data_IF_274293966015
#
_entry.id   IF_274293966015
#
_cell.length_a   1.000
_cell.length_b   1.000
_cell.length_c   1.000
_cell.angle_alpha   90.00
_cell.angle_beta   90.00
_cell.angle_gamma   90.00
#
_symmetry.space_group_name_H-M   'P 1'
#
loop_
_entity.id
_entity.type
_entity.pdbx_description
1 polymer ?
#
# COMPACT_ATOMS: atom_id res chain seq x y z
N UNK A 1 -7.69 36.62 4.69
CA UNK A 1 -6.71 35.72 4.37
C UNK A 1 -6.38 34.50 4.94
N UNK A 2 -6.35 33.13 4.60
CA UNK A 2 -6.59 31.51 4.93
C UNK A 2 -5.46 31.19 5.63
N UNK A 3 -4.67 30.70 6.72
CA UNK A 3 -3.63 29.82 7.14
C UNK A 3 -3.00 28.62 5.78
N UNK A 4 -3.51 29.59 4.15
CA UNK A 4 -3.09 27.56 3.52
C UNK A 4 -1.77 28.10 2.84
N UNK A 5 -1.41 26.77 3.25
CA UNK A 5 0.27 26.54 2.55
C UNK A 5 0.77 26.14 0.91
N UNK A 6 1.57 27.37 0.32
CA UNK A 6 1.18 27.15 -0.59
C UNK A 6 1.72 25.51 -1.64
N UNK A 7 1.83 25.62 -3.15
CA UNK A 7 2.30 24.49 -3.72
C UNK A 7 4.04 23.97 -3.53
N UNK A 8 4.43 25.35 -3.33
CA UNK A 8 6.30 25.15 -3.56
C UNK A 8 6.33 24.31 -1.68
N UNK A 9 6.05 24.84 -0.88
CA UNK A 9 6.12 24.67 0.43
C UNK A 9 5.72 23.06 0.63
N UNK A 10 4.96 22.82 -0.15
CA UNK A 10 4.07 21.38 0.21
C UNK A 10 5.16 20.41 -0.93
N UNK A 11 5.71 20.75 -2.20
CA UNK A 11 6.52 19.92 -3.27
C UNK A 11 7.83 19.97 -2.03
N UNK A 12 8.34 21.31 -1.53
CA UNK A 12 9.71 21.40 -0.86
C UNK A 12 9.73 20.18 0.04
N UNK A 13 8.78 20.17 1.52
CA UNK A 13 8.28 19.62 2.58
C UNK A 13 8.28 17.55 1.94
N UNK A 14 7.67 17.99 0.55
CA UNK A 14 7.66 16.28 0.01
C UNK A 14 9.02 15.35 -0.07
N UNK A 15 9.63 16.13 -0.98
CA UNK A 15 11.31 15.87 -1.52
C UNK A 15 11.87 15.83 -0.05
N UNK A 16 12.07 16.57 0.84
CA UNK A 16 12.94 16.56 2.14
C UNK A 16 12.63 15.18 2.64
N UNK A 17 11.50 14.65 2.63
CA UNK A 17 11.03 13.61 3.62
C UNK A 17 11.24 12.17 2.58
N UNK A 18 11.34 12.07 1.39
CA UNK A 18 11.50 11.32 0.54
C UNK A 18 13.33 11.02 0.49
N UNK A 19 13.87 12.19 0.65
CA UNK A 19 15.54 11.27 0.58
C UNK A 19 16.05 11.34 2.19
N UNK A 20 15.36 12.71 3.46
CA UNK A 20 15.98 12.45 4.14
C UNK A 20 14.85 12.14 6.06
N UNK A 21 14.34 11.09 5.42
CA UNK A 21 12.89 10.37 6.23
C UNK A 21 13.79 9.46 7.54
N UNK A 22 15.55 9.20 7.39
CA UNK A 22 15.61 8.69 9.00
C UNK A 22 16.42 10.10 9.79
N UNK A 23 16.57 10.92 9.26
CA UNK A 23 16.81 12.32 9.83
C UNK A 23 16.00 13.06 10.86
N UNK A 24 14.60 12.80 10.01
CA UNK A 24 13.48 14.13 10.39
C UNK A 24 13.27 13.59 11.65
N UNK A 25 12.69 14.75 12.64
CA UNK A 25 11.90 14.28 13.93
C UNK A 25 10.32 14.86 13.73
N UNK A 26 9.56 14.20 15.24
CA UNK A 26 8.53 15.32 15.16
C UNK A 26 8.06 16.55 15.87
N UNK A 27 9.86 16.86 15.96
CA UNK A 27 9.82 18.15 16.87
C UNK A 27 10.07 19.24 15.79
N UNK A 28 9.40 20.34 16.23
CA UNK A 28 9.87 21.41 14.70
C UNK A 28 10.71 22.18 14.85
N UNK A 29 11.85 22.47 16.27
CA UNK A 29 12.71 22.94 16.40
C UNK A 29 14.12 22.39 15.62
N UNK A 30 13.75 21.00 15.97
CA UNK A 30 15.46 20.26 15.39
C UNK A 30 14.87 19.89 13.52
N UNK A 31 13.73 20.01 13.12
CA UNK A 31 13.83 19.91 11.45
C UNK A 31 13.46 21.39 11.14
N UNK A 32 13.82 22.62 11.86
CA UNK A 32 14.11 23.69 11.69
C UNK A 32 15.49 24.02 11.50
N UNK A 33 16.44 23.40 12.27
CA UNK A 33 18.02 23.41 11.92
C UNK A 33 18.45 22.61 10.71
N UNK A 34 17.85 20.95 10.80
CA UNK A 34 18.28 20.14 9.98
C UNK A 34 17.51 20.70 8.48
N UNK A 35 16.87 21.53 8.19
CA UNK A 35 16.10 22.21 7.03
C UNK A 35 17.10 22.93 6.59
N UNK A 36 17.34 24.13 7.30
CA UNK A 36 18.82 25.01 7.20
C UNK A 36 20.24 24.71 6.55
N UNK A 37 20.47 22.88 7.50
CA UNK A 37 21.96 22.49 6.59
C UNK A 37 21.47 21.77 5.33
N UNK A 38 20.25 20.94 5.31
CA UNK A 38 20.22 20.21 4.09
C UNK A 38 19.62 20.99 2.52
N UNK A 39 19.50 22.26 2.89
CA UNK A 39 18.68 23.39 1.77
C UNK A 39 19.23 25.04 1.85
N UNK A 40 19.75 25.18 0.56
CA UNK A 40 19.92 26.81 0.61
C UNK A 40 18.38 27.17 0.42
N UNK A 41 18.28 28.15 1.48
CA UNK A 41 16.97 28.59 2.08
C UNK A 41 16.87 30.09 2.11
N UNK A 42 16.87 30.96 1.58
CA UNK A 42 16.76 32.26 1.25
C UNK A 42 16.02 33.52 2.49
N UNK A 43 14.93 33.05 2.26
CA UNK A 43 14.42 33.34 3.52
C UNK A 43 13.66 32.74 5.03
N UNK A 44 13.73 33.42 6.38
CA UNK A 44 13.43 32.75 7.19
C UNK A 44 12.16 32.33 7.28
N UNK A 45 11.23 32.75 7.37
CA UNK A 45 9.71 32.65 6.50
C UNK A 45 9.48 31.39 5.81
N UNK A 46 9.93 31.38 4.70
CA UNK A 46 10.03 30.11 4.17
C UNK A 46 10.36 28.65 4.64
N UNK A 47 11.95 28.60 5.61
CA UNK A 47 12.33 27.92 5.95
C UNK A 47 11.22 27.45 7.07
N UNK A 48 10.80 28.61 7.97
CA UNK A 48 9.77 28.04 9.17
C UNK A 48 8.66 27.32 8.83
N UNK A 49 7.79 27.61 7.23
CA UNK A 49 6.65 27.05 6.66
C UNK A 49 6.82 25.40 5.93
N UNK A 50 8.53 25.30 5.52
CA UNK A 50 8.81 24.13 5.19
C UNK A 50 9.03 23.10 6.21
N UNK A 51 9.51 23.48 7.65
CA UNK A 51 9.74 22.90 8.42
C UNK A 51 8.46 22.36 9.67
N UNK A 52 7.74 23.16 9.12
CA UNK A 52 6.07 23.45 9.88
C UNK A 52 4.98 22.62 9.30
N UNK A 53 5.79 22.40 7.80
CA UNK A 53 4.73 21.10 6.91
C UNK A 53 5.75 20.16 7.61
N UNK A 54 6.49 19.68 7.05
CA UNK A 54 7.03 18.48 7.23
C UNK A 54 7.16 17.73 8.99
N UNK A 55 6.83 17.94 9.71
CA UNK A 55 6.70 18.01 10.84
C UNK A 55 5.12 17.19 10.70
N UNK A 56 4.27 18.39 10.24
CA UNK A 56 2.83 17.77 9.77
C UNK A 56 2.82 16.35 9.40
N UNK A 57 3.48 16.61 8.18
CA UNK A 57 3.67 15.24 7.56
C UNK A 57 4.00 14.14 8.34
N UNK A 58 5.40 14.05 8.67
CA UNK A 58 5.83 13.43 9.95
C UNK A 58 4.72 12.35 10.68
N UNK A 59 3.84 13.99 11.38
CA UNK A 59 2.47 12.91 12.25
C UNK A 59 1.43 12.36 11.68
N UNK A 60 1.45 12.62 10.00
CA UNK A 60 0.71 12.16 9.48
C UNK A 60 1.16 10.63 8.91
N UNK A 61 2.35 9.83 8.53
CA UNK A 61 3.08 9.11 8.16
C UNK A 61 3.03 8.35 9.75
N UNK A 62 3.41 8.23 10.96
CA UNK A 62 3.08 7.80 11.89
C UNK A 62 2.02 7.16 11.96
N UNK A 63 0.90 7.98 11.46
CA UNK A 63 -0.88 7.23 11.86
C UNK A 63 -1.10 6.24 10.52
N UNK A 64 0.07 6.36 9.50
CA UNK A 64 -0.17 5.43 8.63
C UNK A 64 0.46 6.17 7.21
N UNK A 65 -0.03 5.06 6.36
CA UNK A 65 1.13 5.90 4.99
C UNK A 65 0.37 6.88 4.30
N UNK A 66 1.12 8.05 4.21
CA UNK A 66 0.43 9.46 2.89
C UNK A 66 0.47 9.50 1.78
N UNK A 67 -0.41 9.29 0.85
CA UNK A 67 -0.38 9.33 -0.36
C UNK A 67 0.53 10.19 -0.87
N UNK A 68 1.08 9.79 -2.27
CA UNK A 68 2.00 10.92 -2.96
C UNK A 68 3.45 11.30 -2.26
N UNK A 69 4.07 10.64 -1.18
CA UNK A 69 5.25 10.20 -0.43
C UNK A 69 5.34 8.99 -0.34
N UNK A 70 6.94 8.69 -0.63
CA UNK A 70 7.17 7.14 -0.68
C UNK A 70 8.74 7.61 -0.04
N UNK A 71 9.40 6.64 0.92
CA UNK A 71 10.40 7.02 1.22
C UNK A 71 11.66 5.22 1.03
N UNK A 72 12.58 5.27 1.14
CA UNK A 72 13.15 4.29 0.90
C UNK A 72 12.73 2.90 1.52
N UNK A 73 12.42 2.93 2.94
CA UNK A 73 12.05 2.28 3.86
C UNK A 73 10.76 1.66 3.12
N UNK A 74 9.61 2.16 3.01
CA UNK A 74 8.63 1.97 3.14
C UNK A 74 8.29 1.18 1.40
N UNK A 75 9.62 1.35 0.47
CA UNK A 75 9.70 1.02 -1.21
C UNK A 75 9.87 -0.41 -0.43
N UNK A 76 10.74 -0.30 0.45
CA UNK A 76 11.64 -1.82 0.84
C UNK A 76 10.27 -3.15 1.59
N UNK A 77 9.43 -1.88 2.41
CA UNK A 77 8.60 -2.90 3.27
C UNK A 77 7.53 -3.40 2.40
N UNK A 78 7.28 -2.50 1.26
CA UNK A 78 6.25 -2.90 -0.08
C UNK A 78 6.76 -4.35 -0.57
N UNK A 79 7.76 -4.61 -1.60
CA UNK A 79 8.88 -5.31 -2.03
C UNK A 79 8.67 -6.59 -1.49
N UNK A 80 8.71 -6.48 0.36
CA UNK A 80 8.83 -7.35 1.10
C UNK A 80 7.40 -8.51 1.15
N UNK A 81 6.18 -7.42 0.86
CA UNK A 81 4.79 -7.67 1.22
C UNK A 81 4.57 -7.90 -0.26
N UNK A 82 5.01 -7.53 -1.29
CA UNK A 82 4.60 -8.05 -2.84
C UNK A 82 4.63 -9.87 -3.27
N UNK A 83 5.89 -9.15 -2.57
CA UNK A 83 6.84 -10.65 -2.86
C UNK A 83 6.24 -12.15 -2.21
N UNK A 84 5.47 -11.78 -1.28
CA UNK A 84 5.14 -12.34 -0.09
C UNK A 84 4.35 -14.20 -0.73
N UNK A 85 5.17 -14.95 -0.50
CA UNK A 85 4.37 -16.40 -1.49
C UNK A 85 4.48 -17.32 0.16
N UNK A 86 3.01 -17.89 0.50
CA UNK A 86 2.86 -18.37 1.32
C UNK A 86 3.08 -19.51 0.98
N UNK A 87 4.15 -20.61 2.47
CA UNK A 87 4.60 -21.95 2.36
C UNK A 87 3.84 -22.59 1.52
N UNK A 88 2.06 -22.72 1.73
CA UNK A 88 1.25 -23.70 1.70
C UNK A 88 0.17 -22.74 0.22
N UNK A 89 0.29 -22.88 -0.86
CA UNK A 89 -0.09 -22.83 -1.92
C UNK A 89 -1.49 -22.65 -1.31
N UNK A 90 -2.68 -21.65 -1.85
CA UNK A 90 -4.12 -22.08 -1.92
C UNK A 90 -5.13 -22.76 -2.66
N UNK A 91 -4.13 -23.34 -4.03
CA UNK A 91 -4.40 -23.99 -4.59
C UNK A 91 -4.20 -25.91 -4.14
N UNK A 92 -3.62 -25.67 -3.04
CA UNK A 92 -2.81 -26.95 -2.49
C UNK A 92 -4.12 -28.17 -2.38
N UNK A 93 -4.07 -29.52 -2.80
CA UNK A 93 -5.06 -29.97 -2.31
C UNK A 93 -5.26 -30.70 -1.00
N UNK A 94 -3.95 -29.95 0.05
CA UNK A 94 -4.60 -30.71 1.10
C UNK A 94 -5.43 -29.92 2.33
N UNK A 95 -5.46 -28.59 2.03
CA UNK A 95 -6.58 -28.03 2.42
C UNK A 95 -8.22 -28.03 1.93
N UNK A 96 -8.22 -29.11 1.03
CA UNK A 96 -9.70 -29.63 0.67
C UNK A 96 -9.83 -31.34 0.61
N UNK A 97 -9.02 -31.73 1.56
CA UNK A 97 -9.15 -33.11 1.92
C UNK A 97 -8.52 -34.19 0.34
N UNK A 98 -7.62 -33.75 -0.55
CA UNK A 98 -7.11 -34.54 -1.27
C UNK A 98 -7.99 -34.53 -2.83
N UNK A 99 -9.53 -33.52 -2.89
CA UNK A 99 -9.99 -33.34 -3.59
C UNK A 99 -10.20 -32.17 -4.01
N UNK A 100 -10.59 -31.79 -5.49
CA UNK A 100 -11.00 -30.37 -5.99
C UNK A 100 -12.41 -30.47 -6.08
N UNK A 101 -13.17 -29.62 -5.19
CA UNK A 101 -14.70 -29.35 -5.75
C UNK A 101 -14.85 -28.31 -6.78
N UNK A 102 -16.18 -29.19 -7.60
CA UNK A 102 -16.17 -29.17 -9.36
C UNK A 102 -17.75 -29.25 -9.31
N UNK A 103 -17.87 -28.76 -10.28
CA UNK A 103 -19.44 -28.38 -10.83
C UNK A 103 -19.38 -29.67 -11.46
N UNK A 104 -20.54 -30.44 -11.72
CA UNK A 104 -21.28 -31.33 -12.88
C UNK A 104 -20.65 -31.59 -14.21
N UNK A 105 -20.74 -30.18 -15.12
CA UNK A 105 -20.71 -30.04 -16.17
C UNK A 105 -18.82 -29.83 -16.18
N UNK A 106 -18.02 -29.30 -15.47
CA UNK A 106 -16.83 -28.97 -15.42
C UNK A 106 -16.05 -30.39 -15.08
N UNK A 107 -16.74 -31.38 -14.14
CA UNK A 107 -16.37 -32.80 -14.27
C UNK A 107 -16.37 -33.49 -15.64
N UNK A 108 -17.50 -33.53 -15.99
CA UNK A 108 -17.69 -33.95 -17.88
C UNK A 108 -16.66 -33.26 -18.51
N UNK A 109 -16.15 -32.17 -18.74
CA UNK A 109 -15.50 -31.43 -19.60
C UNK A 109 -13.89 -32.49 -18.84
N UNK A 110 -13.66 -32.34 -17.46
CA UNK A 110 -11.97 -33.26 -17.19
C UNK A 110 -11.83 -34.78 -17.26
N UNK A 111 -13.45 -35.19 -18.12
CA UNK A 111 -13.39 -36.81 -18.65
C UNK A 111 -13.20 -36.76 -19.38
N UNK A 112 -13.78 -35.67 -20.40
CA UNK A 112 -13.44 -35.63 -22.30
C UNK A 112 -12.39 -35.48 -22.66
N UNK A 113 -11.57 -34.23 -21.85
CA UNK A 113 -9.94 -34.19 -21.83
C UNK A 113 -9.17 -35.19 -21.69
N UNK A 114 -9.95 -36.12 -20.68
CA UNK A 114 -8.64 -37.24 -19.93
C UNK A 114 -8.03 -37.14 -19.23
N UNK A 115 -8.41 -36.26 -18.26
CA UNK A 115 -7.40 -35.71 -17.12
C UNK A 115 -8.18 -36.77 -15.95
N UNK A 116 -7.54 -37.02 -15.40
CA UNK A 116 -7.54 -38.04 -14.05
C UNK A 116 -7.05 -37.29 -12.63
N UNK A 117 -8.06 -36.09 -12.15
CA UNK A 117 -7.63 -35.30 -11.46
C UNK A 117 -8.37 -35.64 -10.01
N UNK A 118 -8.49 -36.04 -8.68
CA UNK A 118 -9.13 -36.35 -7.97
C UNK A 118 -10.31 -34.96 -7.54
N UNK A 119 -11.35 -34.97 -8.02
CA UNK A 119 -12.64 -34.56 -8.02
C UNK A 119 -14.19 -34.49 -7.11
N UNK A 120 -14.46 -33.84 -6.10
CA UNK A 120 -15.69 -34.33 -5.53
C UNK A 120 -16.92 -32.90 -6.11
N UNK A 121 -18.00 -33.79 -6.57
CA UNK A 121 -19.11 -32.62 -7.24
C UNK A 121 -19.80 -31.91 -5.65
N UNK A 122 -19.82 -30.85 -6.41
CA UNK A 122 -20.82 -30.03 -5.56
C UNK A 122 -21.92 -29.07 -6.12
N UNK A 123 -23.06 -29.32 -5.51
CA UNK A 123 -23.96 -28.77 -6.05
C UNK A 123 -24.21 -27.02 -5.85
N UNK A 124 -23.37 -26.10 -6.62
CA UNK A 124 -23.33 -24.72 -6.51
C UNK A 124 -24.72 -24.30 -7.08
N UNK A 125 -26.00 -24.27 -6.12
CA UNK A 125 -27.13 -23.61 -6.60
C UNK A 125 -26.66 -22.12 -7.21
N UNK A 126 -27.57 -22.13 -8.24
CA UNK A 126 -27.16 -20.64 -9.05
C UNK A 126 -28.07 -19.59 -8.06
N UNK A 127 -27.32 -18.72 -8.34
CA UNK A 127 -27.81 -17.82 -6.81
C UNK A 127 -28.83 -17.11 -7.87
N UNK A 128 -29.80 -17.05 -7.29
CA UNK A 128 -31.00 -16.56 -8.20
C UNK A 128 -30.86 -15.05 -8.19
N UNK A 129 -30.85 -14.88 -10.29
CA UNK A 129 -30.72 -13.77 -10.81
C UNK A 129 -30.65 -12.33 -10.37
N UNK A 130 -29.49 -11.95 -10.03
CA UNK A 130 -29.65 -10.76 -9.15
C UNK A 130 -30.16 -9.74 -9.70
N UNK A 131 -31.59 -9.17 -9.35
CA UNK A 131 -32.32 -7.96 -10.42
C UNK A 131 -31.36 -6.99 -9.98
N UNK A 132 -31.29 -6.47 -11.44
CA UNK A 132 -30.49 -5.29 -11.74
C UNK A 132 -31.05 -4.53 -11.59
N UNK A 133 -31.59 -3.18 -10.41
CA UNK A 133 -32.03 -2.64 -10.06
C UNK A 133 -31.92 -1.17 -11.46
N UNK A 134 -32.69 -0.93 -12.07
CA UNK A 134 -33.42 -0.18 -12.84
C UNK A 134 -33.03 1.57 -12.47
#
# INVERSE_FOLDING_TARGET
MGRVRTKTVKRASKVLIEKYYPKLTLDFETNKRLTSEIAEIQSKRLRNKIAGYTTHLMKRIQKGPVRGISFKLQEEERERKDQYVPKVSALDLEKTKGALYVDEDTNAMLLSLGFKVPTQITNVYAGAPRRYRK
#
